data_IF_115922280424
#
_entry.id   IF_115922280424
#
_cell.length_a   1.000
_cell.length_b   1.000
_cell.length_c   1.000
_cell.angle_alpha   90.00
_cell.angle_beta   90.00
_cell.angle_gamma   90.00
#
_symmetry.space_group_name_H-M   'P 1'
#
loop_
_entity.id
_entity.type
_entity.pdbx_description
1 polymer ?
#
# COMPACT_ATOMS: atom_id res chain seq x y z
N UNK A 1 -2.24 -20.17 7.90
CA UNK A 1 -3.41 -19.41 7.12
C UNK A 1 -3.80 -20.00 5.54
N UNK A 2 -4.47 -20.40 5.72
CA UNK A 2 -5.47 -21.08 4.52
C UNK A 2 -4.97 -19.82 3.23
N UNK A 3 -4.97 -20.52 1.91
CA UNK A 3 -4.98 -20.17 0.72
C UNK A 3 -6.09 -18.82 0.52
N UNK A 4 -7.31 -19.12 0.76
CA UNK A 4 -8.84 -18.61 0.78
C UNK A 4 -8.36 -17.47 1.80
N UNK A 5 -8.08 -17.67 3.00
CA UNK A 5 -8.05 -16.51 3.88
C UNK A 5 -6.66 -15.44 3.70
N UNK A 6 -5.91 -16.04 2.97
CA UNK A 6 -4.79 -14.87 1.90
C UNK A 6 -5.19 -14.27 0.88
N UNK A 7 -6.06 -14.89 -0.07
CA UNK A 7 -6.78 -13.86 -1.30
C UNK A 7 -7.85 -13.15 -0.36
N UNK A 8 -8.59 -13.54 0.55
CA UNK A 8 -9.11 -12.56 1.27
C UNK A 8 -8.77 -11.43 2.03
N UNK A 9 -7.91 -11.48 2.29
CA UNK A 9 -7.17 -10.37 3.01
C UNK A 9 -6.47 -9.55 2.40
N UNK A 10 -5.82 -9.95 0.81
CA UNK A 10 -5.28 -9.47 -0.05
C UNK A 10 -6.57 -8.23 -0.73
N UNK A 11 -7.52 -8.65 -0.89
CA UNK A 11 -8.55 -8.21 -1.58
C UNK A 11 -9.19 -7.45 -0.84
N UNK A 12 -9.06 -7.17 0.91
CA UNK A 12 -9.04 -5.70 1.87
C UNK A 12 -8.23 -4.77 1.64
N UNK A 13 -7.02 -5.30 1.32
CA UNK A 13 -5.47 -4.53 1.00
C UNK A 13 -5.95 -3.76 -0.50
N UNK A 14 -6.78 -4.48 -1.35
CA UNK A 14 -7.77 -3.24 -2.68
C UNK A 14 -7.93 -2.07 -2.27
N UNK A 15 -9.73 -3.01 -1.82
CA UNK A 15 -10.24 -1.92 -1.00
C UNK A 15 -9.88 -0.88 -0.25
N UNK A 16 -8.88 -1.01 0.51
CA UNK A 16 -8.34 0.01 1.83
C UNK A 16 -7.65 0.64 0.75
N UNK A 17 -6.64 0.22 -0.86
CA UNK A 17 -5.93 1.06 -1.60
C UNK A 17 -6.59 2.04 -2.18
N UNK A 18 -8.06 1.27 -2.89
CA UNK A 18 -9.15 2.24 -3.56
C UNK A 18 -9.20 3.42 -2.19
N UNK A 19 -9.81 3.10 -1.48
CA UNK A 19 -10.15 4.02 -0.48
C UNK A 19 -9.29 5.09 -0.01
N UNK A 20 -7.95 4.57 0.35
CA UNK A 20 -7.07 5.58 0.43
C UNK A 20 -6.73 6.83 -0.56
N UNK A 21 -6.84 6.60 -1.62
CA UNK A 21 -6.39 7.40 -3.22
C UNK A 21 -7.87 8.40 -2.85
N UNK A 22 -9.06 8.16 -2.41
CA UNK A 22 -9.70 9.38 -2.52
C UNK A 22 -9.86 9.94 -1.04
N UNK A 23 -9.67 9.67 0.09
CA UNK A 23 -9.65 9.92 1.58
C UNK A 23 -9.31 11.16 1.80
N UNK A 24 -8.14 11.58 1.52
CA UNK A 24 -7.56 13.27 0.92
C UNK A 24 -8.58 14.23 1.00
N UNK A 25 -9.23 14.39 -0.39
CA UNK A 25 -9.92 14.71 -1.34
C UNK A 25 -11.39 14.77 -0.38
N UNK A 26 -12.07 13.76 0.23
CA UNK A 26 -13.22 13.93 0.82
C UNK A 26 -13.14 14.55 2.60
N UNK A 27 -11.59 14.48 3.09
CA UNK A 27 -11.44 14.99 4.14
C UNK A 27 -11.39 16.60 4.10
N UNK A 28 -11.02 17.19 3.12
CA UNK A 28 -10.90 18.84 2.88
C UNK A 28 -12.55 19.23 2.31
N UNK A 29 -13.53 18.24 2.40
CA UNK A 29 -14.43 18.95 2.74
C UNK A 29 -15.59 18.77 3.65
N UNK A 30 -15.03 18.25 5.02
CA UNK A 30 -15.25 17.99 6.24
C UNK A 30 -14.51 18.95 7.00
N UNK A 31 -13.33 19.36 7.17
CA UNK A 31 -12.75 19.85 8.25
C UNK A 31 -12.43 21.38 7.84
N UNK A 32 -13.30 21.71 6.14
CA UNK A 32 -12.86 23.27 6.46
C UNK A 32 -11.35 23.61 5.79
N UNK A 33 -10.67 24.24 5.11
CA UNK A 33 -9.90 24.44 4.54
C UNK A 33 -8.69 25.10 6.14
N UNK A 34 -8.57 24.22 6.34
CA UNK A 34 -7.06 24.55 7.59
C UNK A 34 -5.60 25.17 6.45
N UNK A 35 -5.89 26.01 6.43
CA UNK A 35 -4.79 27.39 5.43
C UNK A 35 -3.19 26.50 5.89
N UNK A 36 -3.10 25.53 6.87
CA UNK A 36 -1.63 25.16 7.11
C UNK A 36 -1.35 23.63 6.78
N UNK A 37 -2.43 23.12 6.14
CA UNK A 37 -2.70 21.51 5.46
C UNK A 37 -3.01 22.28 3.71
N UNK A 38 -2.06 21.08 3.25
CA UNK A 38 -1.87 20.92 1.77
C UNK A 38 -3.10 20.59 1.55
N UNK A 39 -4.21 21.05 0.27
CA UNK A 39 -5.68 20.48 0.04
C UNK A 39 -5.04 19.28 -0.39
N UNK A 40 -6.21 18.45 -0.43
CA UNK A 40 -6.82 17.47 -0.54
C UNK A 40 -6.61 16.80 -1.61
N UNK A 41 -7.24 17.67 -2.53
CA UNK A 41 -7.06 17.67 -4.41
C UNK A 41 -5.57 17.57 -4.78
N UNK A 42 -5.30 18.42 -3.88
CA UNK A 42 -3.49 18.81 -4.48
C UNK A 42 -2.91 17.26 -3.56
N UNK A 43 -2.84 17.16 -2.81
CA UNK A 43 -1.67 15.67 -2.65
C UNK A 43 -2.99 14.81 -3.54
N UNK A 44 -3.66 14.69 -3.82
CA UNK A 44 -4.23 13.58 -4.86
C UNK A 44 -3.56 13.78 -6.07
N UNK A 45 -4.08 15.07 -7.05
CA UNK A 45 -3.13 15.39 -8.23
C UNK A 45 -1.67 15.16 -7.95
N UNK A 46 -0.70 15.58 -6.61
CA UNK A 46 0.19 15.43 -6.66
C UNK A 46 1.27 14.03 -6.43
N UNK A 47 0.31 13.09 -6.25
CA UNK A 47 0.09 12.07 -6.20
C UNK A 47 0.18 10.96 -7.23
N UNK A 48 -0.48 11.45 -8.34
CA UNK A 48 -0.54 11.11 -9.88
C UNK A 48 0.51 11.61 -10.29
N UNK A 49 0.74 12.85 -10.24
CA UNK A 49 1.98 13.50 -10.81
C UNK A 49 3.63 12.94 -10.52
N UNK A 50 3.59 12.61 -8.88
CA UNK A 50 4.88 11.88 -8.65
C UNK A 50 5.24 10.74 -8.69
N UNK A 51 4.23 9.79 -9.32
CA UNK A 51 4.22 8.76 -9.86
C UNK A 51 5.19 8.85 -11.67
N UNK A 52 4.78 9.83 -11.91
CA UNK A 52 5.46 10.38 -13.64
C UNK A 52 6.87 10.52 -12.98
N UNK A 53 7.37 11.37 -11.94
CA UNK A 53 9.00 11.52 -11.47
C UNK A 53 9.01 10.33 -10.94
N UNK A 54 8.94 9.19 -10.75
CA UNK A 54 9.63 8.04 -10.54
C UNK A 54 9.58 8.29 -8.71
N UNK A 55 9.32 8.98 -8.38
CA UNK A 55 9.13 9.33 -6.60
C UNK A 55 9.04 7.91 -5.51
N UNK A 56 10.27 7.41 -4.81
CA UNK A 56 10.30 5.96 -4.83
C UNK A 56 8.82 6.05 -3.75
N UNK A 57 8.13 6.29 -3.20
CA UNK A 57 6.88 5.79 -2.75
C UNK A 57 5.84 5.54 -3.43
N UNK A 58 5.94 6.54 -4.49
CA UNK A 58 5.39 6.39 -5.51
C UNK A 58 5.26 4.67 -6.03
N UNK A 59 6.86 4.52 -6.52
CA UNK A 59 6.78 3.17 -6.93
C UNK A 59 6.76 1.83 -6.14
N UNK A 60 6.49 2.18 -5.10
CA UNK A 60 5.41 1.60 -3.80
C UNK A 60 3.87 0.59 -4.77
N UNK A 61 3.53 1.71 -5.31
CA UNK A 61 2.04 1.29 -6.49
C UNK A 61 2.47 0.26 -7.42
N UNK A 62 3.11 0.75 -7.79
CA UNK A 62 3.63 -0.13 -9.22
C UNK A 62 3.99 -1.42 -8.76
N UNK A 63 5.05 -1.85 -7.51
CA UNK A 63 5.95 -2.67 -6.79
C UNK A 63 4.37 -3.15 -6.73
N UNK A 64 3.67 -3.03 -5.43
CA UNK A 64 2.45 -3.67 -4.90
C UNK A 64 1.52 -4.20 -5.99
N UNK A 65 1.15 -3.58 -7.00
CA UNK A 65 0.20 -4.35 -8.12
C UNK A 65 0.92 -5.32 -8.89
N UNK A 66 1.95 -5.01 -8.60
CA UNK A 66 2.71 -6.62 -9.83
C UNK A 66 2.99 -7.63 -8.48
N UNK A 67 3.25 -7.47 -7.41
CA UNK A 67 3.20 -7.97 -6.18
C UNK A 67 2.07 -9.30 -6.06
N UNK A 68 0.93 -7.97 -5.90
CA UNK A 68 -0.38 -8.85 -5.74
C UNK A 68 -1.28 -9.56 -7.18
N UNK A 69 -0.79 -9.57 -8.37
CA UNK A 69 -0.66 -9.97 -9.70
C UNK A 69 -0.17 -11.09 -9.67
N UNK A 70 1.29 -11.28 -9.03
CA UNK A 70 2.41 -12.53 -9.25
C UNK A 70 1.73 -13.49 -7.78
N UNK A 71 1.04 -12.75 -7.11
CA UNK A 71 0.40 -13.73 -5.72
C UNK A 71 -0.89 -14.70 -6.48
N UNK A 72 -1.71 -13.69 -7.02
CA UNK A 72 -2.99 -14.60 -7.64
C UNK A 72 -2.69 -15.30 -8.87
N UNK A 73 -1.42 -15.10 -9.50
CA UNK A 73 -0.50 -16.83 -10.52
C UNK A 73 -0.04 -17.28 -9.83
N UNK A 74 -0.02 -17.04 -8.76
CA UNK A 74 0.90 -18.12 -7.59
C UNK A 74 2.42 -18.09 -7.39
N UNK A 75 2.64 -17.12 -7.94
CA UNK A 75 4.39 -17.06 -8.43
C UNK A 75 4.57 -16.19 -7.01
N UNK A 76 4.61 -16.98 -5.93
CA UNK A 76 4.79 -16.70 -4.66
C UNK A 76 6.03 -15.88 -4.30
N UNK A 77 6.97 -16.80 -4.54
CA UNK A 77 8.35 -16.28 -4.25
C UNK A 77 8.68 -14.91 -4.33
N UNK A 78 8.47 -14.23 -5.87
CA UNK A 78 8.47 -13.22 -6.48
C UNK A 78 7.41 -12.45 -5.83
N UNK A 79 6.32 -12.63 -5.38
CA UNK A 79 5.49 -11.69 -5.04
C UNK A 79 5.91 -11.37 -3.42
N UNK A 80 6.70 -12.35 -2.66
CA UNK A 80 7.00 -12.12 -1.79
C UNK A 80 8.10 -10.94 -1.60
N UNK A 81 8.71 -11.24 -2.89
CA UNK A 81 9.97 -10.38 -2.92
C UNK A 81 9.78 -8.84 -2.93
N UNK A 82 8.86 -8.75 -4.39
CA UNK A 82 7.94 -7.33 -4.51
C UNK A 82 7.18 -6.74 -3.28
N UNK A 83 6.76 -7.73 -1.95
CA UNK A 83 6.24 -7.26 -0.87
C UNK A 83 7.34 -6.37 0.03
N UNK A 84 8.19 -7.08 0.11
CA UNK A 84 9.44 -6.19 0.70
C UNK A 84 9.94 -4.94 -0.18
N UNK A 85 10.27 -4.92 -0.83
CA UNK A 85 10.71 -3.72 -1.86
C UNK A 85 9.02 -2.66 -2.41
N UNK A 86 7.86 -3.34 -1.88
CA UNK A 86 6.85 -2.51 -1.44
C UNK A 86 7.37 -1.41 -0.01
N UNK A 87 7.57 -2.62 0.90
CA UNK A 87 7.04 -1.63 2.11
C UNK A 87 8.64 -0.83 2.56
N UNK A 88 9.82 -1.48 1.60
CA UNK A 88 10.97 -0.37 1.60
C UNK A 88 10.63 0.75 0.96
N UNK A 89 10.02 0.40 -0.49
CA UNK A 89 9.45 2.02 -1.10
C UNK A 89 8.50 2.86 -0.63
N UNK A 90 7.88 2.25 0.48
CA UNK A 90 6.39 2.92 1.10
C UNK A 90 7.31 4.07 2.15
N UNK A 91 8.10 3.20 3.16
CA UNK A 91 8.71 4.29 3.90
C UNK A 91 9.32 5.80 4.01
N UNK A 92 9.87 5.85 2.04
CA UNK A 92 10.10 6.84 1.67
C UNK A 92 8.88 8.05 1.96
N UNK A 93 7.58 7.67 1.64
CA UNK A 93 6.36 8.40 1.87
C UNK A 93 6.40 9.31 3.47
N UNK A 94 7.17 8.55 4.47
CA UNK A 94 7.21 9.25 5.63
C UNK A 94 8.10 10.50 5.57
N UNK A 95 8.64 10.72 4.47
CA UNK A 95 9.49 12.51 4.40
C UNK A 95 8.10 13.45 4.08
N UNK A 96 6.90 12.66 3.89
CA UNK A 96 6.05 13.86 3.32
C UNK A 96 5.24 14.58 4.08
N UNK A 97 4.80 15.73 3.87
CA UNK A 97 4.05 16.35 4.52
C UNK A 97 2.25 15.73 4.62
N UNK A 98 2.13 14.94 3.62
CA UNK A 98 0.69 14.26 3.16
C UNK A 98 0.01 13.11 4.99
N UNK A 99 1.23 12.91 5.77
CA UNK A 99 0.86 12.46 6.49
C UNK A 99 -0.41 12.96 7.55
N UNK A 100 -0.95 14.02 7.53
CA UNK A 100 -1.68 15.03 8.17
C UNK A 100 -3.43 13.82 7.57
N UNK A 101 -2.91 13.45 6.34
CA UNK A 101 -4.32 12.41 5.55
C UNK A 101 -4.52 11.24 6.47
N UNK A 102 -6.35 11.26 6.78
CA UNK A 102 -6.20 9.54 7.07
C UNK A 102 -6.10 8.40 5.66
N UNK A 103 -6.30 9.27 4.90
CA UNK A 103 -5.59 8.55 2.80
C UNK A 103 -4.24 8.16 3.48
N UNK A 104 -3.37 8.80 3.77
CA UNK A 104 -1.67 8.51 4.03
C UNK A 104 -1.67 7.45 4.85
N UNK A 105 -1.88 7.07 5.67
CA UNK A 105 -2.04 5.79 6.68
C UNK A 105 -3.03 4.88 5.90
N UNK A 106 -3.96 4.91 5.81
CA UNK A 106 -4.83 4.12 4.74
C UNK A 106 -3.82 3.16 3.61
N UNK A 107 -3.33 4.23 3.16
CA UNK A 107 -2.66 3.65 1.98
C UNK A 107 -1.27 2.96 2.35
N UNK A 108 -0.43 3.68 3.46
CA UNK A 108 0.51 2.92 4.08
C UNK A 108 0.23 1.31 4.61
N UNK A 109 -0.89 1.12 5.33
CA UNK A 109 -1.85 -0.15 5.29
C UNK A 109 -2.06 -1.25 4.78
N UNK A 110 -2.61 -0.24 3.57
CA UNK A 110 -3.16 -1.15 2.58
C UNK A 110 -1.74 -1.70 1.46
N UNK A 111 -0.77 -1.33 1.70
CA UNK A 111 0.54 -1.25 0.83
C UNK A 111 1.41 -2.52 1.70
N UNK A 112 1.12 -2.26 2.87
CA UNK A 112 2.22 -3.29 3.38
C UNK A 112 1.39 -5.03 4.19
N UNK A 113 0.33 -4.46 4.22
CA UNK A 113 -0.50 -5.76 4.57
C UNK A 113 0.05 -7.33 3.02
N UNK A 114 0.28 -6.97 2.18
CA UNK A 114 0.62 -8.07 1.48
C UNK A 114 2.35 -8.62 1.71
N UNK A 115 2.81 -7.81 2.45
CA UNK A 115 4.34 -8.33 3.16
C UNK A 115 4.03 -9.39 4.19
N UNK A 116 3.01 -9.20 5.08
CA UNK A 116 2.16 -9.27 6.37
C UNK A 116 1.77 -11.13 6.11
N UNK A 117 0.95 -10.65 5.29
CA UNK A 117 0.26 -12.12 5.06
C UNK A 117 1.29 -13.22 4.27
N UNK A 118 2.50 -12.32 3.53
CA UNK A 118 3.36 -13.48 2.96
C UNK A 118 4.52 -13.84 4.26
N UNK A 119 4.74 -13.34 5.47
CA UNK A 119 5.41 -13.40 6.60
C UNK A 119 4.91 -14.39 7.16
N UNK A 120 3.23 -14.08 7.55
CA UNK A 120 2.32 -15.39 8.35
C UNK A 120 2.05 -16.58 6.75
N UNK A 121 2.25 -16.95 6.07
CA UNK A 121 2.64 -17.79 5.09
C UNK A 121 4.01 -18.48 5.43
N UNK A 122 4.64 -18.06 5.38
CA UNK A 122 5.99 -18.63 5.50
C UNK A 122 6.44 -19.18 6.62
N UNK A 123 6.19 -18.80 7.84
CA UNK A 123 5.90 -19.30 9.03
C UNK A 123 5.18 -20.23 9.50
N UNK A 124 4.52 -20.65 8.78
CA UNK A 124 4.18 -21.74 9.19
C UNK A 124 4.01 -23.13 7.63
N UNK A 125 5.23 -22.94 7.22
CA UNK A 125 5.94 -23.94 6.02
C UNK A 125 6.83 -24.82 7.83
N UNK A 126 6.20 -26.07 7.42
CA UNK A 126 7.23 -27.30 8.22
C UNK A 126 8.34 -26.88 7.89
N UNK A 127 9.86 -26.86 8.80
CA UNK A 127 11.24 -26.96 8.61
C UNK A 127 10.91 -28.10 7.59
N UNK A 128 11.87 -28.34 6.65
CA UNK A 128 12.18 -29.84 5.98
C UNK A 128 13.01 -30.19 7.41
N UNK A 129 12.82 -31.48 7.71
CA UNK A 129 13.26 -32.35 8.71
C UNK A 129 12.14 -32.54 10.16
N UNK A 130 10.92 -32.27 10.33
CA UNK A 130 9.78 -33.17 11.09
C UNK A 130 9.38 -34.17 10.52
#
# INVERSE_FOLDING_TARGET
MSRKAQKGVLIVSIILFVVSLFTPSLEELNFGTHREIMPGYLVLAWGWNAMIFFHPAWCANITWAVGNILFFKEKYRASFYLSILTSLLSLDSYAYPAKIYLGFYLWNVAVNIPLAVALAANRLKPKPGD
#
